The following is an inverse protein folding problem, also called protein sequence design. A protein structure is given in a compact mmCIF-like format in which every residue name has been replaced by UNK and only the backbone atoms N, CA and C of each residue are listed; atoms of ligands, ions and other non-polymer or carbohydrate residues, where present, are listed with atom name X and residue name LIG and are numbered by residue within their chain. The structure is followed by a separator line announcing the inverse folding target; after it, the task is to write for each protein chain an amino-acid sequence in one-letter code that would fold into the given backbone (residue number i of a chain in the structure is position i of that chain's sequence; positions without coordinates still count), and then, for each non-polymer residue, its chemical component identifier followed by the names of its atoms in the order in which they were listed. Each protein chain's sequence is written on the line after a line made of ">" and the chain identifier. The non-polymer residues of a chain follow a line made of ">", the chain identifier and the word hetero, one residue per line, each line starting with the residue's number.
data_IF_662455668478
#
_entry.id   IF_662455668478
#
_cell.length_a   1.000
_cell.length_b   1.000
_cell.length_c   1.000
_cell.angle_alpha   90.00
_cell.angle_beta   90.00
_cell.angle_gamma   90.00
#
_symmetry.space_group_name_H-M   'P 1'
#
loop_
_entity.id
_entity.type
_entity.pdbx_description
1 polymer ?
#
# COMPACT_ATOMS: atom_id res chain seq x y z
N UNK A 1 2.60 -42.46 32.14
CA UNK A 1 2.73 -41.44 30.94
C UNK A 1 2.04 -40.61 32.01
N UNK A 2 2.42 -39.06 32.69
CA UNK A 2 1.55 -37.95 32.67
C UNK A 2 1.46 -37.19 31.15
N UNK A 3 0.12 -37.04 30.68
CA UNK A 3 -0.44 -35.95 30.16
C UNK A 3 -0.59 -34.56 30.62
N UNK A 4 0.45 -33.85 29.99
CA UNK A 4 0.21 -32.68 30.22
C UNK A 4 -0.95 -31.85 29.84
N UNK A 5 -1.94 -31.62 30.83
CA UNK A 5 -3.00 -31.18 30.27
C UNK A 5 -2.39 -29.56 30.10
N UNK A 6 -2.50 -28.52 29.11
CA UNK A 6 -2.39 -27.32 28.96
C UNK A 6 -3.86 -26.48 29.27
N UNK A 7 -3.79 -25.75 29.95
CA UNK A 7 -4.71 -25.24 30.39
C UNK A 7 -5.68 -24.27 29.47
N UNK A 8 -6.89 -24.51 28.52
CA UNK A 8 -7.35 -23.92 27.70
C UNK A 8 -6.61 -22.23 27.79
N UNK A 9 -6.73 -21.55 28.74
CA UNK A 9 -6.18 -20.33 28.77
C UNK A 9 -5.17 -20.04 28.18
N UNK A 10 -3.72 -20.76 28.80
CA UNK A 10 -2.60 -20.92 27.85
C UNK A 10 -2.47 -21.14 27.04
N UNK A 11 -3.28 -22.12 26.21
CA UNK A 11 -3.27 -22.17 24.67
C UNK A 11 -3.82 -21.24 23.87
N UNK A 12 -5.27 -20.50 24.56
CA UNK A 12 -5.58 -18.85 23.81
C UNK A 12 -4.09 -17.89 24.20
N UNK A 13 -3.31 -17.84 24.71
CA UNK A 13 -2.42 -16.80 24.75
C UNK A 13 -1.67 -16.88 24.46
N UNK A 14 -0.92 -18.13 23.68
CA UNK A 14 -0.10 -18.53 22.55
C UNK A 14 -0.30 -18.01 21.23
N UNK A 15 -1.98 -18.18 21.13
CA UNK A 15 -2.47 -17.72 19.75
C UNK A 15 -2.49 -16.26 19.55
N UNK A 16 -2.99 -15.99 20.50
CA UNK A 16 -2.88 -14.50 19.98
C UNK A 16 -1.03 -13.66 19.87
N UNK A 17 -0.23 -14.28 20.32
CA UNK A 17 1.64 -14.42 20.12
C UNK A 17 2.19 -14.10 18.46
N UNK A 18 0.95 -14.81 18.03
CA UNK A 18 1.37 -15.43 16.39
C UNK A 18 0.77 -14.43 15.18
N UNK A 19 0.73 -13.26 15.91
CA UNK A 19 0.34 -12.38 15.19
C UNK A 19 1.11 -11.19 14.85
N UNK A 20 2.37 -11.18 15.29
CA UNK A 20 3.34 -10.53 14.87
C UNK A 20 3.70 -10.39 13.61
N UNK A 21 3.19 -9.71 12.73
CA UNK A 21 3.60 -9.83 11.30
C UNK A 21 4.16 -8.72 11.51
N UNK A 22 5.72 -9.00 11.00
CA UNK A 22 7.24 -8.25 10.68
C UNK A 22 6.84 -7.72 9.81
N UNK A 23 5.86 -6.24 9.62
CA UNK A 23 5.67 -5.97 8.41
C UNK A 23 7.63 -5.19 8.20
N UNK A 24 7.92 -5.12 6.80
CA UNK A 24 8.85 -4.39 6.36
C UNK A 24 8.62 -2.98 5.76
N UNK A 25 7.38 -2.38 5.87
CA UNK A 25 7.36 -1.13 5.84
C UNK A 25 7.13 -0.18 6.93
N UNK A 26 7.37 0.74 7.04
CA UNK A 26 7.14 1.97 8.08
C UNK A 26 6.39 2.89 7.31
N UNK A 27 5.13 3.81 8.33
CA UNK A 27 4.55 4.86 7.71
C UNK A 27 4.96 6.30 8.61
N UNK A 28 6.07 7.10 7.66
CA UNK A 28 6.53 8.48 8.75
C UNK A 28 5.68 9.53 8.82
N UNK A 29 4.97 9.94 7.72
CA UNK A 29 3.59 10.68 7.82
C UNK A 29 2.68 9.77 7.32
N UNK A 30 1.37 10.47 7.87
CA UNK A 30 -0.13 9.88 7.77
C UNK A 30 -1.15 11.29 7.08
N UNK A 31 -1.19 11.54 6.76
CA UNK A 31 -2.64 12.93 6.98
C UNK A 31 -3.98 12.25 6.35
N UNK A 32 -5.04 12.52 7.24
CA UNK A 32 -6.42 12.29 6.66
C UNK A 32 -7.13 13.64 7.04
N UNK A 33 -7.97 14.26 6.09
CA UNK A 33 -8.99 15.05 5.76
C UNK A 33 -9.72 14.42 6.74
N UNK A 34 -9.85 15.07 8.09
CA UNK A 34 -11.00 14.60 9.32
C UNK A 34 -12.49 15.10 8.74
N UNK A 35 -12.43 16.44 8.08
CA UNK A 35 -14.21 16.31 7.36
C UNK A 35 -14.90 15.63 6.41
N UNK A 36 -13.95 14.55 5.93
CA UNK A 36 -14.26 14.02 5.06
C UNK A 36 -15.26 12.63 5.17
N UNK A 37 -16.56 12.69 5.37
CA UNK A 37 -17.80 11.80 5.25
C UNK A 37 -18.28 11.11 3.84
N UNK A 38 -17.41 10.99 3.09
CA UNK A 38 -17.51 9.89 1.78
C UNK A 38 -16.77 8.18 1.95
N UNK A 39 -17.32 7.59 1.57
CA UNK A 39 -16.77 6.13 1.44
C UNK A 39 -16.23 6.02 -0.04
N UNK A 40 -15.41 5.77 -0.43
CA UNK A 40 -14.52 5.11 -1.78
C UNK A 40 -15.50 3.94 -1.62
N UNK A 41 -16.26 4.10 -2.91
CA UNK A 41 -16.89 2.45 -3.38
C UNK A 41 -16.34 1.98 -4.62
N UNK A 42 -15.63 3.05 -5.89
CA UNK A 42 -14.49 2.24 -6.33
C UNK A 42 -13.31 3.13 -6.90
N UNK A 43 -12.47 2.64 -7.04
CA UNK A 43 -10.62 3.32 -7.01
C UNK A 43 -10.27 2.48 -8.10
N UNK A 44 -9.91 3.74 -8.76
CA UNK A 44 -8.75 3.55 -9.93
C UNK A 44 -7.42 4.12 -8.82
N UNK A 45 -6.52 2.49 -9.34
CA UNK A 45 -5.27 2.26 -8.96
C UNK A 45 -3.99 2.86 -9.75
N UNK A 46 -3.35 3.80 -9.24
CA UNK A 46 -2.30 4.55 -10.07
C UNK A 46 -1.01 4.30 -9.66
N UNK A 47 0.07 3.63 -10.13
CA UNK A 47 0.85 3.53 -9.68
C UNK A 47 2.21 4.13 -10.79
N UNK A 48 3.24 4.81 -10.25
CA UNK A 48 4.05 5.53 -11.00
C UNK A 48 5.50 5.44 -11.09
N UNK A 49 5.40 4.09 -11.24
CA UNK A 49 7.00 3.49 -11.20
C UNK A 49 7.39 3.56 -12.33
N UNK A 50 8.54 3.80 -13.45
CA UNK A 50 9.34 4.01 -14.09
C UNK A 50 9.18 2.58 -15.22
N UNK A 51 9.06 1.93 -14.39
CA UNK A 51 9.10 0.40 -15.20
C UNK A 51 8.24 0.17 -15.20
N UNK A 52 7.73 -0.49 -16.43
CA UNK A 52 6.09 -1.05 -16.40
C UNK A 52 6.22 -1.87 -16.22
N UNK A 53 6.97 -3.02 -16.14
CA UNK A 53 6.90 -4.40 -15.79
C UNK A 53 6.17 -4.45 -14.11
N UNK A 54 6.85 -3.34 -13.15
CA UNK A 54 6.50 -3.33 -11.99
C UNK A 54 5.27 -2.26 -11.63
N UNK A 55 5.01 -1.66 -12.78
CA UNK A 55 3.66 -1.15 -12.46
C UNK A 55 2.32 -1.87 -12.47
N UNK A 56 2.73 -2.93 -12.97
CA UNK A 56 1.48 -3.87 -13.88
C UNK A 56 1.54 -4.68 -12.32
N UNK A 57 2.97 -5.51 -12.18
CA UNK A 57 2.60 -6.02 -10.29
C UNK A 57 2.36 -5.51 -9.36
N UNK A 58 2.26 -4.13 -9.41
CA UNK A 58 1.65 -3.21 -8.24
C UNK A 58 0.69 -2.88 -8.36
N UNK A 59 0.22 -2.44 -9.41
CA UNK A 59 -1.25 -1.59 -9.94
C UNK A 59 -2.39 -3.12 -9.76
N UNK A 60 -2.26 -4.61 -10.21
CA UNK A 60 -2.75 -6.05 -9.96
C UNK A 60 -2.85 -6.27 -8.53
N UNK A 61 -1.54 -5.97 -7.68
CA UNK A 61 -1.55 -6.91 -5.97
C UNK A 61 -2.52 -5.78 -5.20
N UNK A 62 -2.43 -4.90 -5.66
CA UNK A 62 -3.32 -3.39 -4.83
C UNK A 62 -4.37 -3.69 -5.56
N UNK A 63 -5.10 -3.81 -6.36
CA UNK A 63 -6.33 -3.68 -7.06
C UNK A 63 -7.21 -5.77 -6.40
N UNK A 64 -6.23 -6.40 -6.25
CA UNK A 64 -6.22 -7.89 -5.76
C UNK A 64 -6.19 -7.86 -4.33
N UNK A 65 -5.82 -7.02 -3.55
CA UNK A 65 -5.59 -6.95 -2.21
C UNK A 65 -7.29 -6.16 -1.93
N UNK A 66 -7.41 -4.94 -2.43
CA UNK A 66 -8.59 -4.36 -2.40
C UNK A 66 -9.82 -5.38 -2.40
N UNK A 67 -10.22 -5.81 -3.70
CA UNK A 67 -11.24 -6.99 -3.95
C UNK A 67 -11.27 -8.19 -2.79
N UNK A 68 -10.52 -8.59 -2.25
CA UNK A 68 -10.08 -9.62 -1.12
C UNK A 68 -10.71 -9.01 -0.30
N UNK A 69 -10.86 -7.72 0.02
CA UNK A 69 -11.59 -7.20 1.33
C UNK A 69 -13.24 -6.45 0.58
N UNK A 70 -13.69 -6.67 -0.37
CA UNK A 70 -14.94 -6.73 -0.95
C UNK A 70 -15.07 -4.80 -1.43
N UNK A 71 -13.94 -4.19 -1.12
CA UNK A 71 -13.27 -2.89 -2.28
C UNK A 71 -13.26 -2.87 -3.09
N UNK A 72 -14.32 -2.37 -4.20
CA UNK A 72 -14.05 -2.45 -5.41
C UNK A 72 -13.11 -1.63 -6.38
N UNK A 73 -12.28 -2.31 -7.46
CA UNK A 73 -10.76 -1.57 -7.83
C UNK A 73 -10.83 -1.56 -9.49
N UNK A 74 -9.73 -0.99 -10.03
CA UNK A 74 -9.65 -0.99 -11.75
C UNK A 74 -7.42 -0.35 -11.29
N UNK A 75 -6.85 -1.28 -11.77
CA UNK A 75 -5.75 -0.88 -12.98
C UNK A 75 -5.45 0.36 -13.73
N UNK A 76 -4.69 1.16 -13.67
CA UNK A 76 -4.80 2.06 -14.29
C UNK A 76 -3.98 1.68 -15.45
N UNK A 77 -3.19 0.91 -15.73
CA UNK A 77 -1.98 0.82 -17.16
C UNK A 77 -3.31 0.28 -18.09
N UNK A 78 -3.98 -0.31 -18.20
CA UNK A 78 -5.15 -0.83 -19.48
C UNK A 78 -5.77 0.64 -19.93
N UNK A 79 -5.75 1.31 -19.48
CA UNK A 79 -6.13 2.66 -19.79
C UNK A 79 -5.34 4.08 -19.65
N UNK A 80 -4.64 4.08 -19.27
CA UNK A 80 -3.57 4.89 -18.77
C UNK A 80 -1.77 4.28 -18.99
N UNK A 81 -1.59 3.93 -20.44
CA UNK A 81 -0.32 3.55 -20.42
C UNK A 81 0.76 4.36 -19.57
N UNK A 82 0.75 5.75 -20.09
CA UNK A 82 1.93 6.48 -19.60
C UNK A 82 1.25 7.85 -18.24
N UNK A 83 1.21 7.12 -17.59
CA UNK A 83 0.37 7.82 -16.19
C UNK A 83 1.14 9.80 -16.20
N UNK A 84 0.56 10.20 -16.18
CA UNK A 84 1.60 11.58 -16.07
C UNK A 84 0.34 12.12 -15.04
N UNK A 85 1.17 11.40 -13.59
CA UNK A 85 0.56 11.99 -12.34
C UNK A 85 0.35 13.60 -11.55
N UNK A 86 1.16 14.20 -12.56
CA UNK A 86 0.64 15.54 -12.13
C UNK A 86 0.28 16.39 -13.21
N UNK A 87 -0.85 15.84 -14.12
CA UNK A 87 -1.52 16.00 -14.65
C UNK A 87 -2.91 15.62 -13.97
N UNK A 88 -3.69 16.30 -13.04
CA UNK A 88 -4.95 16.75 -12.57
C UNK A 88 -5.95 16.72 -13.35
N UNK A 89 -6.06 16.71 -14.56
CA UNK A 89 -7.33 16.92 -15.35
C UNK A 89 -7.47 15.84 -15.73
N UNK A 90 -6.03 15.22 -16.34
CA UNK A 90 -6.05 13.98 -17.24
C UNK A 90 -6.46 13.48 -16.74
N UNK A 91 -6.00 12.64 -15.15
CA UNK A 91 -6.32 11.96 -14.26
C UNK A 91 -8.24 11.54 -13.58
N UNK A 92 -8.44 13.02 -13.53
CA UNK A 92 -9.79 13.22 -13.59
C UNK A 92 -10.56 13.08 -14.58
N UNK A 93 -10.77 12.70 -15.84
CA UNK A 93 -10.86 12.59 -16.99
C UNK A 93 -11.26 11.37 -16.77
N UNK A 94 -9.98 10.31 -16.58
CA UNK A 94 -9.95 8.89 -16.74
C UNK A 94 -10.46 8.14 -15.92
N UNK A 95 -10.58 8.88 -14.30
CA UNK A 95 -11.69 8.41 -13.32
C UNK A 95 -12.90 8.52 -14.06
N UNK A 96 -13.51 9.90 -14.70
CA UNK A 96 -14.85 9.50 -14.67
C UNK A 96 -15.24 8.79 -15.86
N UNK A 97 -14.06 8.29 -16.93
CA UNK A 97 -14.42 7.74 -18.49
C UNK A 97 -14.27 6.18 -17.58
N UNK A 98 -13.51 5.49 -16.24
CA UNK A 98 -13.96 3.76 -15.62
C UNK A 98 -14.74 4.53 -14.88
N UNK A 99 -15.89 5.33 -14.39
CA UNK A 99 -16.74 5.44 -13.45
C UNK A 99 -16.01 4.78 -12.43
N UNK A 100 -15.44 5.70 -11.53
CA UNK A 100 -14.56 5.60 -10.38
C UNK A 100 -15.12 6.74 -9.57
N UNK A 101 -15.06 6.71 -8.40
CA UNK A 101 -15.21 8.41 -7.55
C UNK A 101 -13.75 7.96 -6.64
N UNK A 102 -12.86 7.12 -6.80
CA UNK A 102 -11.88 7.29 -5.94
C UNK A 102 -10.72 7.05 -6.78
N UNK A 103 -9.46 7.82 -6.89
CA UNK A 103 -8.48 7.66 -7.08
C UNK A 103 -7.40 7.67 -5.93
N UNK A 104 -6.51 6.23 -6.09
CA UNK A 104 -5.01 6.42 -5.21
C UNK A 104 -3.98 5.95 -6.32
N UNK A 105 -3.24 7.11 -5.88
CA UNK A 105 -1.91 7.60 -6.56
C UNK A 105 -0.47 6.68 -5.67
N UNK A 106 0.29 5.84 -6.21
CA UNK A 106 1.39 5.64 -5.42
C UNK A 106 2.35 6.19 -6.07
N UNK A 107 3.31 6.54 -5.36
CA UNK A 107 4.53 7.05 -6.77
C UNK A 107 5.91 6.96 -5.63
N UNK A 108 6.53 6.83 -6.12
CA UNK A 108 8.31 6.43 -5.33
C UNK A 108 8.69 8.32 -5.37
N UNK A 109 9.13 8.75 -4.13
CA UNK A 109 9.86 9.72 -3.84
C UNK A 109 11.31 9.94 -3.49
N UNK A 110 12.21 8.37 -3.41
CA UNK A 110 13.10 8.53 -3.31
C UNK A 110 13.46 6.95 -3.01
N UNK A 111 15.36 7.28 -2.84
CA UNK A 111 15.77 6.11 -1.83
C UNK A 111 16.44 6.57 -0.64
N UNK A 112 16.34 5.72 0.60
CA UNK A 112 17.55 5.82 1.39
C UNK A 112 18.44 4.35 1.44
N UNK A 113 19.95 4.63 2.10
CA UNK A 113 20.29 3.69 2.10
C UNK A 113 21.23 3.66 3.39
N UNK A 114 21.27 2.92 4.41
CA UNK A 114 21.79 3.18 5.57
C UNK A 114 22.86 2.03 6.06
N UNK A 115 23.68 2.07 6.45
CA UNK A 115 24.86 1.19 7.18
C UNK A 115 24.42 0.44 8.19
N UNK A 116 24.63 -0.43 8.61
CA UNK A 116 24.25 -1.82 9.25
C UNK A 116 25.65 -2.08 9.88
N UNK A 117 26.16 -1.32 11.00
CA UNK A 117 27.60 -2.12 11.76
C UNK A 117 27.24 -3.24 12.26
N UNK A 118 28.06 -4.73 11.95
CA UNK A 118 27.97 -5.77 12.77
C UNK A 118 29.36 -6.18 12.47
N UNK A 119 29.60 -7.65 12.19
CA UNK A 119 31.28 -8.14 12.08
C UNK A 119 31.51 -7.98 10.79
N UNK A 120 30.74 -7.44 9.82
CA UNK A 120 30.23 -7.07 8.15
C UNK A 120 29.90 -5.90 8.03
N UNK A 121 29.80 -4.94 7.55
CA UNK A 121 28.78 -3.39 7.17
C UNK A 121 28.52 -3.89 5.77
N UNK A 122 26.84 -4.17 6.18
CA UNK A 122 26.05 -4.43 5.42
C UNK A 122 25.33 -3.06 4.99
N UNK A 123 24.37 -2.92 3.35
CA UNK A 123 24.13 -1.47 3.26
C UNK A 123 22.44 -2.28 3.19
N UNK A 124 21.76 -1.10 3.86
CA UNK A 124 20.34 -1.33 3.59
C UNK A 124 19.60 -0.70 2.86
N UNK A 125 19.11 -0.97 1.91
CA UNK A 125 18.14 -0.06 1.14
C UNK A 125 16.44 -0.21 0.82
N UNK A 126 16.39 1.28 1.46
CA UNK A 126 14.58 1.59 1.47
C UNK A 126 14.00 2.39 0.35
N UNK A 127 13.49 2.25 -0.26
CA UNK A 127 12.29 2.74 -1.14
C UNK A 127 11.26 3.84 -0.04
N UNK A 128 11.28 5.20 -0.87
CA UNK A 128 10.41 5.89 -0.04
C UNK A 128 9.37 6.45 -1.10
N UNK A 129 7.84 5.60 -0.74
CA UNK A 129 6.94 6.03 -1.36
C UNK A 129 5.84 6.97 -0.94
N UNK A 130 5.22 8.03 -1.59
CA UNK A 130 4.45 8.92 -1.45
C UNK A 130 2.44 8.01 -1.48
N UNK A 131 1.77 7.96 -1.26
CA UNK A 131 0.22 7.26 -1.22
C UNK A 131 -0.59 8.40 -1.21
N UNK A 132 -1.39 9.01 -2.22
CA UNK A 132 -2.41 9.95 -2.29
C UNK A 132 -3.31 9.38 -2.35
N UNK A 133 -4.38 9.56 -1.56
CA UNK A 133 -5.77 9.65 -1.96
C UNK A 133 -6.67 10.48 -2.31
N UNK A 134 -7.37 10.30 -3.40
CA UNK A 134 -8.38 11.52 -4.12
C UNK A 134 -9.87 11.16 -3.64
N UNK A 135 -10.76 12.14 -3.61
CA UNK A 135 -12.24 11.89 -3.70
C UNK A 135 -12.51 12.53 -5.22
N UNK A 136 -13.03 11.56 -6.00
CA UNK A 136 -13.23 12.65 -7.50
C UNK A 136 -14.70 13.41 -7.67
N UNK A 137 -15.31 13.18 -6.26
CA UNK A 137 -16.90 13.90 -6.61
C UNK A 137 -16.45 15.73 -5.77
N UNK A 138 -15.69 15.43 -5.06
CA UNK A 138 -15.46 17.18 -4.61
C UNK A 138 -13.84 17.15 -5.33
N UNK A 139 -12.89 16.38 -5.62
CA UNK A 139 -11.79 16.59 -6.07
C UNK A 139 -10.58 17.42 -5.40
N UNK A 140 -11.05 16.18 -4.17
CA UNK A 140 -10.28 16.64 -3.00
C UNK A 140 -9.15 15.23 -2.13
N UNK A 141 -8.44 16.01 -2.24
CA UNK A 141 -6.70 14.94 -1.28
C UNK A 141 -7.70 15.13 -0.06
N UNK A 142 -8.39 13.25 0.16
CA UNK A 142 -8.57 13.03 1.03
C UNK A 142 -7.66 12.14 2.36
N UNK A 143 -6.31 11.63 1.79
CA UNK A 143 -5.47 11.19 2.62
C UNK A 143 -4.09 11.11 1.94
N UNK A 144 -3.03 11.23 2.75
CA UNK A 144 -1.78 11.61 1.94
C UNK A 144 -0.74 10.76 3.11
N UNK A 145 0.13 10.07 2.86
CA UNK A 145 0.67 8.94 3.79
C UNK A 145 2.35 8.79 2.75
N UNK A 146 3.14 8.95 3.70
CA UNK A 146 4.44 8.61 3.67
C UNK A 146 4.84 7.33 3.85
N UNK A 147 5.54 5.86 2.89
CA UNK A 147 6.54 5.32 3.84
C UNK A 147 7.35 5.11 3.04
N UNK A 148 8.16 4.11 3.94
CA UNK A 148 9.48 3.48 3.80
C UNK A 148 9.92 1.83 3.92
N UNK A 149 10.21 1.20 2.88
CA UNK A 149 10.00 0.14 2.87
C UNK A 149 11.49 -0.57 2.53
N UNK A 150 12.03 -1.37 3.35
CA UNK A 150 13.11 -2.16 3.54
C UNK A 150 13.13 -3.21 2.13
N UNK A 151 14.25 -2.61 1.06
CA UNK A 151 14.44 -3.79 0.20
C UNK A 151 15.24 -5.00 0.29
N UNK A 152 15.00 -5.92 0.74
CA UNK A 152 16.12 -7.00 0.86
C UNK A 152 16.77 -7.25 -0.49
N UNK A 153 17.84 -7.07 -0.35
CA UNK A 153 18.43 -8.14 -1.60
C UNK A 153 18.25 -9.16 -2.26
N UNK A 154 18.18 -10.09 -1.16
CA UNK A 154 18.03 -11.81 -1.67
C UNK A 154 16.22 -12.20 -2.01
N UNK A 155 16.00 -11.34 -2.05
CA UNK A 155 14.04 -11.27 -2.17
C UNK A 155 14.21 -11.02 -3.36
N UNK A 156 13.15 -11.41 -3.96
CA UNK A 156 13.08 -11.32 -5.82
C UNK A 156 11.85 -9.89 -5.10
N UNK A 157 11.80 -8.90 -6.08
CA UNK A 157 11.79 -7.63 -5.94
C UNK A 157 9.71 -7.81 -6.30
N UNK A 158 9.05 -8.56 -7.25
CA UNK A 158 7.90 -9.10 -6.53
C UNK A 158 7.63 -9.09 -5.56
N UNK A 159 8.11 -9.84 -4.93
CA UNK A 159 7.64 -9.90 -3.19
C UNK A 159 7.57 -9.30 -2.47
N UNK A 160 8.82 -8.02 -2.53
CA UNK A 160 8.31 -6.54 -1.59
C UNK A 160 7.19 -6.01 -1.77
N UNK A 161 6.78 -5.96 -3.56
CA UNK A 161 5.82 -5.21 -3.85
C UNK A 161 4.41 -6.00 -2.97
N UNK A 162 4.28 -7.60 -2.68
CA UNK A 162 3.27 -8.02 -2.65
C UNK A 162 2.86 -7.18 -0.83
N UNK A 163 4.70 -7.45 -0.21
CA UNK A 163 4.19 -7.28 1.44
C UNK A 163 4.13 -5.84 1.39
N UNK A 164 4.29 -4.75 0.72
CA UNK A 164 4.33 -3.48 0.93
C UNK A 164 2.87 -3.36 0.21
N UNK A 165 2.19 -3.47 -0.89
CA UNK A 165 0.75 -3.39 -1.02
C UNK A 165 -0.18 -4.02 0.48
N UNK A 166 0.09 -4.80 1.02
CA UNK A 166 -0.61 -5.48 2.04
C UNK A 166 -0.55 -4.76 3.37
N UNK A 167 0.66 -4.34 3.31
CA UNK A 167 0.88 -3.14 4.76
C UNK A 167 0.31 -1.86 4.50
N UNK A 168 0.19 -1.58 3.07
CA UNK A 168 -0.34 -0.12 2.66
C UNK A 168 -2.05 -0.12 2.55
N UNK A 169 -2.23 -1.32 2.18
CA UNK A 169 -4.31 -1.38 2.37
C UNK A 169 -4.52 -1.52 3.80
N UNK A 170 -3.84 -2.50 4.35
CA UNK A 170 -4.05 -2.58 5.81
C UNK A 170 -4.23 -1.06 6.37
N UNK A 171 -2.97 -0.17 6.39
CA UNK A 171 -3.03 1.01 7.01
C UNK A 171 -4.03 2.01 6.56
N UNK A 172 -4.27 2.01 5.16
CA UNK A 172 -6.10 2.73 4.73
C UNK A 172 -7.00 2.38 5.50
N UNK A 173 -7.25 0.96 5.58
CA UNK A 173 -8.78 0.42 6.30
C UNK A 173 -8.55 0.85 7.46
N UNK A 174 -7.23 0.84 8.33
CA UNK A 174 -6.72 1.77 10.22
C UNK A 174 -7.46 3.11 9.69
N UNK A 175 -7.55 3.86 8.88
CA UNK A 175 -7.52 4.92 8.83
C UNK A 175 -9.44 5.30 8.96
N UNK A 176 -9.83 4.10 8.43
CA UNK A 176 -11.70 3.77 8.17
C UNK A 176 -11.86 5.01 6.88
N UNK A 177 -10.88 5.01 5.84
CA UNK A 177 -10.85 5.25 5.04
C UNK A 177 -12.14 4.62 4.13
N UNK A 178 -11.92 2.51 3.93
CA UNK A 178 -13.44 1.72 3.57
C UNK A 178 -14.06 1.12 4.16
#
# INVERSE_FOLDING_TARGET
>A
MRVLRLSLPFALFIIVFLFISCTSTKFSTLWKDETYQGHPEKILVINAFLNPANRRIFEDEFVKELKDRRIDAVVSYTSMPDPVVSDKDAIAAQAKRVGVDTVLINRPIGTTTRETAGFTTYQDLYINTQIDVYDMKSNRLILSATAETWIRQDIPYPIHIKSYVKDVVQRLLQQGLF
#
